data_IF_505487219195
#
_entry.id   IF_505487219195
#
_cell.length_a   1.000
_cell.length_b   1.000
_cell.length_c   1.000
_cell.angle_alpha   90.00
_cell.angle_beta   90.00
_cell.angle_gamma   90.00
#
_symmetry.space_group_name_H-M   'P 1'
#
loop_
_entity.id
_entity.type
_entity.pdbx_description
1 polymer ?
#
# COMPACT_ATOMS: atom_id res chain seq x y z
N UNK A 1 -3.60 4.42 30.76
CA UNK A 1 -2.24 3.40 31.03
C UNK A 1 -1.60 3.31 29.21
N UNK A 2 -0.83 3.56 29.00
CA UNK A 2 0.04 3.48 27.48
C UNK A 2 -0.05 1.82 27.18
N UNK A 3 -0.28 1.80 26.19
CA UNK A 3 -0.35 0.09 25.58
C UNK A 3 0.68 -0.12 25.37
N UNK A 4 0.84 -1.12 25.41
CA UNK A 4 2.35 -2.17 25.41
C UNK A 4 1.82 -2.16 23.86
N UNK A 5 2.64 -1.38 22.55
CA UNK A 5 2.41 -1.46 21.38
C UNK A 5 3.09 -2.56 21.05
N UNK A 6 4.30 -3.31 21.51
CA UNK A 6 5.02 -4.65 21.31
C UNK A 6 3.84 -5.66 20.72
N UNK A 7 3.15 -5.79 21.59
CA UNK A 7 2.06 -6.83 22.30
C UNK A 7 1.01 -7.01 21.49
N UNK A 8 0.63 -5.26 20.84
CA UNK A 8 -0.73 -5.20 20.31
C UNK A 8 -0.26 -5.90 18.62
N UNK A 9 0.66 -5.15 19.00
CA UNK A 9 1.56 -5.38 17.39
C UNK A 9 1.34 -6.76 16.39
N UNK A 10 2.09 -7.55 18.00
CA UNK A 10 2.44 -8.98 18.24
C UNK A 10 0.80 -10.22 17.73
N UNK A 11 0.25 -9.53 18.60
CA UNK A 11 -1.30 -9.74 18.95
C UNK A 11 -2.27 -9.43 17.25
N UNK A 12 -2.30 -8.39 16.80
CA UNK A 12 -2.81 -8.24 15.57
C UNK A 12 -1.97 -9.03 14.34
N UNK A 13 -0.83 -9.24 14.63
CA UNK A 13 -0.32 -10.24 13.35
C UNK A 13 -0.57 -11.73 13.94
N UNK A 14 -1.04 -12.40 14.84
CA UNK A 14 -1.35 -13.41 15.42
C UNK A 14 -2.95 -13.56 15.14
N UNK A 15 -3.90 -12.87 15.49
CA UNK A 15 -5.28 -12.88 15.36
C UNK A 15 -5.88 -12.67 13.96
N UNK A 16 -5.14 -11.49 13.69
CA UNK A 16 -6.18 -10.61 12.63
C UNK A 16 -5.61 -10.80 11.01
N UNK A 17 -4.04 -11.10 11.20
CA UNK A 17 -3.34 -11.55 9.63
C UNK A 17 -3.61 -13.02 9.33
N UNK A 18 -2.51 -13.57 9.97
CA UNK A 18 -2.57 -15.18 10.18
C UNK A 18 -3.53 -16.08 10.45
N UNK A 19 -4.70 -15.62 11.34
CA UNK A 19 -5.39 -16.06 11.91
C UNK A 19 -6.88 -16.07 10.90
N UNK A 20 -6.60 -14.93 9.64
CA UNK A 20 -7.36 -14.95 8.75
C UNK A 20 -6.69 -15.49 7.13
N UNK A 21 -5.96 -16.27 6.98
CA UNK A 21 -5.60 -16.71 5.82
C UNK A 21 -4.36 -15.93 4.81
N UNK A 22 -3.77 -15.19 6.06
CA UNK A 22 -2.45 -14.52 5.71
C UNK A 22 -1.09 -15.47 5.74
N UNK A 23 -0.80 -15.93 5.15
CA UNK A 23 0.43 -17.25 5.21
C UNK A 23 1.84 -16.97 4.94
N UNK A 24 2.11 -15.93 4.05
CA UNK A 24 3.83 -15.17 3.54
C UNK A 24 4.36 -14.74 4.41
N UNK A 25 5.31 -16.03 5.63
CA UNK A 25 5.82 -15.24 6.62
C UNK A 25 6.85 -13.85 6.34
N UNK A 26 7.35 -13.66 5.07
CA UNK A 26 8.11 -12.17 5.00
C UNK A 26 7.05 -10.87 5.27
N UNK A 27 5.74 -10.99 4.65
CA UNK A 27 4.50 -10.26 4.81
C UNK A 27 4.07 -10.09 6.28
N UNK A 28 3.93 -11.02 7.14
CA UNK A 28 3.88 -11.26 8.36
C UNK A 28 4.85 -10.54 9.24
N UNK A 29 6.39 -11.32 8.80
CA UNK A 29 7.62 -10.53 9.72
C UNK A 29 7.92 -8.72 9.46
N UNK A 30 7.04 -8.04 8.54
CA UNK A 30 7.16 -6.67 7.56
C UNK A 30 5.79 -6.24 8.58
N UNK A 31 4.81 -6.85 8.37
CA UNK A 31 3.64 -6.27 10.01
C UNK A 31 3.96 -6.24 11.50
N UNK A 32 5.06 -7.13 11.92
CA UNK A 32 5.49 -7.56 12.93
C UNK A 32 6.38 -6.69 13.56
N UNK A 33 7.30 -5.86 12.43
CA UNK A 33 8.55 -5.11 12.76
C UNK A 33 8.10 -3.79 12.68
N UNK A 34 7.05 -2.96 11.58
CA UNK A 34 7.03 -2.00 11.73
C UNK A 34 5.93 -1.42 12.54
N UNK A 35 6.13 -0.22 12.98
CA UNK A 35 5.33 0.75 14.40
C UNK A 35 3.94 1.17 13.61
N UNK A 36 3.39 0.36 13.44
CA UNK A 36 2.17 1.05 12.87
C UNK A 36 1.37 2.02 14.23
N UNK A 37 1.88 2.49 15.02
CA UNK A 37 1.26 3.48 16.28
C UNK A 37 1.87 4.48 15.65
N UNK A 38 3.37 4.86 15.02
CA UNK A 38 4.09 5.90 14.74
C UNK A 38 3.64 6.19 13.07
N UNK A 39 3.00 5.94 12.38
CA UNK A 39 1.88 6.50 11.55
C UNK A 39 0.88 7.04 11.35
N UNK A 40 -0.07 7.07 12.76
CA UNK A 40 -1.01 7.48 12.69
C UNK A 40 -0.97 8.88 13.83
N UNK A 41 -2.28 9.83 13.77
CA UNK A 41 -2.29 11.07 14.28
C UNK A 41 -1.94 10.63 15.94
N UNK A 42 -1.80 11.24 17.00
CA UNK A 42 -1.99 11.11 18.52
C UNK A 42 -3.26 10.82 18.76
N UNK A 43 -4.36 11.22 18.28
CA UNK A 43 -5.66 11.54 18.81
C UNK A 43 -6.44 9.97 18.41
N UNK A 44 -5.82 9.43 17.01
CA UNK A 44 -6.06 7.75 16.99
C UNK A 44 -5.18 6.59 17.43
N UNK A 45 -3.87 7.40 18.13
CA UNK A 45 -3.03 6.13 18.07
C UNK A 45 -3.40 4.98 18.83
N UNK A 46 -4.26 5.07 19.81
CA UNK A 46 -5.17 3.69 20.67
C UNK A 46 -5.17 3.08 19.54
N UNK A 47 -6.02 3.18 18.68
CA UNK A 47 -6.95 2.12 17.83
C UNK A 47 -5.87 1.87 17.10
N UNK A 48 -4.48 2.29 16.54
CA UNK A 48 -3.72 1.58 15.57
C UNK A 48 -3.56 -0.11 15.56
N UNK A 49 -3.90 -0.60 15.80
CA UNK A 49 -3.75 -2.19 15.93
C UNK A 49 -5.30 -2.38 15.56
N UNK A 50 -6.47 -1.33 15.87
CA UNK A 50 -7.49 -2.22 15.57
C UNK A 50 -7.23 -2.73 13.73
N UNK A 51 -8.56 -3.74 13.65
CA UNK A 51 -8.76 -3.69 12.31
C UNK A 51 -9.41 -3.16 11.59
N UNK A 52 -9.13 -1.81 11.42
CA UNK A 52 -10.19 -1.16 11.20
C UNK A 52 -8.97 0.10 10.10
N UNK A 53 -10.03 0.52 9.17
CA UNK A 53 -8.76 2.04 8.60
C UNK A 53 -9.03 2.73 9.53
N UNK A 54 -7.87 4.22 9.63
CA UNK A 54 -8.00 5.09 10.71
C UNK A 54 -7.47 6.98 10.03
N UNK A 55 -8.48 7.85 9.81
CA UNK A 55 -8.23 8.63 9.29
C UNK A 55 -6.41 9.41 9.47
N UNK A 56 -6.20 9.84 8.74
CA UNK A 56 -4.68 10.24 8.58
C UNK A 56 -4.76 12.02 8.16
N UNK A 57 -5.79 12.94 8.12
CA UNK A 57 -6.07 13.77 7.98
C UNK A 57 -6.39 13.83 6.33
N UNK A 58 -6.91 15.05 5.73
CA UNK A 58 -7.07 15.37 4.40
C UNK A 58 -8.11 14.77 4.25
N UNK A 59 -9.13 13.81 4.58
CA UNK A 59 -10.02 13.09 4.53
C UNK A 59 -9.67 11.83 3.56
N UNK A 60 -8.16 11.44 4.14
CA UNK A 60 -7.94 10.44 4.00
C UNK A 60 -7.32 9.07 5.21
N UNK A 61 -7.38 8.00 5.09
CA UNK A 61 -6.92 7.29 6.08
C UNK A 61 -5.49 6.10 5.47
N UNK A 62 -4.77 5.43 6.84
CA UNK A 62 -4.29 4.75 6.98
C UNK A 62 -5.38 3.11 6.61
N UNK A 63 -4.90 2.58 5.29
CA UNK A 63 -5.87 1.38 5.56
C UNK A 63 -5.83 0.34 6.62
N UNK A 64 -6.63 -0.56 6.40
CA UNK A 64 -6.94 -1.76 7.59
C UNK A 64 -5.82 -2.14 7.27
N UNK A 65 -5.03 -2.85 8.48
CA UNK A 65 -3.99 -3.90 8.46
C UNK A 65 -4.11 -5.07 7.67
N UNK A 66 -5.22 -6.09 7.60
CA UNK A 66 -5.44 -6.60 6.90
C UNK A 66 -5.40 -6.38 5.46
N UNK A 67 -6.02 -5.63 4.99
CA UNK A 67 -5.77 -5.41 3.48
C UNK A 67 -4.34 -4.84 3.28
N UNK A 68 -3.83 -4.01 3.89
CA UNK A 68 -2.48 -3.82 3.82
C UNK A 68 -1.12 -5.31 3.45
N UNK A 69 -1.63 -6.21 4.70
CA UNK A 69 -0.90 -7.58 4.76
C UNK A 69 -1.71 -8.26 3.24
N UNK A 70 -2.79 -8.43 2.68
CA UNK A 70 -3.45 -8.78 1.66
C UNK A 70 -3.01 -8.50 0.47
N UNK A 71 -2.97 -7.36 0.40
CA UNK A 71 -2.12 -6.83 -1.07
C UNK A 71 -0.62 -7.15 -1.07
N UNK A 72 -0.49 -6.94 -0.35
CA UNK A 72 1.27 -6.78 -0.32
C UNK A 72 1.62 -8.76 -0.67
N UNK A 73 0.58 -9.78 0.28
CA UNK A 73 1.06 -10.89 -0.18
C UNK A 73 0.67 -11.41 -1.76
N UNK A 74 -0.13 -10.36 -1.99
CA UNK A 74 -0.77 -10.65 -3.71
C UNK A 74 0.43 -10.31 -4.56
N UNK A 75 1.34 -9.76 -4.24
CA UNK A 75 2.29 -9.16 -5.11
C UNK A 75 3.47 -10.30 -5.33
N UNK A 76 3.59 -11.42 -4.09
CA UNK A 76 4.22 -12.51 -4.31
C UNK A 76 5.65 -11.68 -4.68
N UNK A 77 6.19 -10.61 -3.83
CA UNK A 77 7.62 -10.18 -4.44
C UNK A 77 8.73 -11.07 -3.61
N UNK A 78 9.45 -11.18 -4.00
CA UNK A 78 11.02 -12.45 -3.95
C UNK A 78 11.77 -10.91 -3.09
N UNK A 79 11.94 -9.52 -3.23
CA UNK A 79 12.68 -9.01 -2.59
C UNK A 79 13.88 -8.47 -3.97
N UNK A 80 13.53 -8.80 -4.81
CA UNK A 80 14.45 -8.25 -6.33
C UNK A 80 13.67 -6.87 -7.02
N UNK A 81 12.43 -7.01 -6.73
CA UNK A 81 11.46 -5.94 -7.93
C UNK A 81 11.98 -4.20 -7.03
N UNK A 82 11.52 -3.79 -8.00
CA UNK A 82 11.09 -2.39 -8.12
C UNK A 82 9.32 -2.21 -8.24
N UNK A 83 9.02 -1.89 -6.84
CA UNK A 83 7.76 -1.90 -6.87
C UNK A 83 7.16 0.04 -6.52
N UNK A 84 6.02 0.30 -7.65
CA UNK A 84 5.38 1.42 -7.54
C UNK A 84 3.93 1.14 -6.41
N UNK A 85 4.13 2.02 -5.48
CA UNK A 85 3.02 2.51 -4.46
C UNK A 85 1.87 3.72 -4.68
N UNK A 86 1.08 3.79 -5.35
CA UNK A 86 0.23 4.88 -5.60
C UNK A 86 -0.83 5.00 -4.57
N UNK A 87 -0.60 6.02 -3.25
CA UNK A 87 -1.54 6.77 -2.59
C UNK A 87 -0.59 6.13 -1.15
N UNK A 88 0.44 6.73 -1.07
CA UNK A 88 1.43 6.72 -0.25
C UNK A 88 0.74 7.25 0.99
N UNK A 89 0.01 8.09 1.93
CA UNK A 89 -0.96 8.37 2.23
C UNK A 89 0.32 9.08 3.75
N UNK A 90 0.28 8.10 4.55
CA UNK A 90 1.09 8.47 5.60
C UNK A 90 2.52 7.54 5.87
N UNK A 91 2.53 7.13 4.82
CA UNK A 91 4.16 5.77 4.40
C UNK A 91 4.35 4.79 5.14
N UNK A 92 3.11 4.11 5.78
CA UNK A 92 3.39 2.63 6.15
C UNK A 92 3.28 1.75 5.52
N UNK A 93 2.56 1.66 4.11
CA UNK A 93 2.13 0.36 3.39
C UNK A 93 3.57 0.63 2.72
N UNK A 94 3.98 1.85 2.68
CA UNK A 94 5.56 1.95 1.92
C UNK A 94 6.23 1.06 2.55
N UNK A 95 7.07 1.38 3.86
CA UNK A 95 7.66 0.46 5.24
C UNK A 95 7.40 -0.90 5.03
N UNK A 96 6.20 -1.22 4.65
CA UNK A 96 5.90 -2.58 4.90
C UNK A 96 6.65 -2.94 3.59
N UNK A 97 6.46 -2.45 2.51
CA UNK A 97 7.31 -2.69 1.36
C UNK A 97 8.29 -2.90 0.84
N UNK A 98 8.94 -1.44 1.52
CA UNK A 98 10.66 -1.20 1.79
C UNK A 98 10.82 -3.07 2.27
N UNK A 99 10.32 -3.99 2.82
CA UNK A 99 10.98 -4.68 3.81
C UNK A 99 11.09 -6.58 3.33
N UNK A 100 10.23 -6.07 1.68
CA UNK A 100 9.38 -6.79 0.78
C UNK A 100 10.85 -6.92 -0.82
N UNK A 101 10.72 -5.67 -0.80
CA UNK A 101 11.33 -5.59 -2.25
C UNK A 101 12.73 -4.76 -1.85
N UNK A 102 13.46 -4.59 -3.20
CA UNK A 102 14.72 -3.96 -3.05
C UNK A 102 14.66 -2.31 -3.38
N UNK A 103 13.27 -1.85 -3.82
CA UNK A 103 12.81 -0.63 -3.67
C UNK A 103 11.46 -0.37 -4.38
N UNK A 104 11.18 1.05 -3.26
CA UNK A 104 9.85 1.30 -3.76
C UNK A 104 9.77 3.01 -3.91
N UNK A 105 8.58 2.80 -4.85
CA UNK A 105 8.93 4.61 -5.82
C UNK A 105 6.67 4.68 -4.85
N UNK A 106 7.08 5.46 -4.25
CA UNK A 106 5.70 5.97 -3.42
C UNK A 106 5.28 7.26 -3.74
N UNK A 107 4.32 7.26 -4.28
CA UNK A 107 3.50 8.46 -5.09
C UNK A 107 2.29 8.65 -4.09
N UNK A 108 2.23 9.79 -3.67
CA UNK A 108 1.05 10.67 -3.28
C UNK A 108 0.65 12.23 -3.96
N UNK A 109 -0.96 12.00 -3.63
CA UNK A 109 -1.39 12.81 -4.36
C UNK A 109 -1.12 14.69 -3.67
N UNK A 110 -1.40 14.23 -2.59
CA UNK A 110 -1.92 15.72 -1.54
C UNK A 110 0.23 15.71 -1.19
N UNK A 111 0.36 16.76 -1.51
CA UNK A 111 2.07 17.23 -0.92
C UNK A 111 2.38 16.97 0.27
N UNK A 112 1.33 17.59 1.31
CA UNK A 112 1.81 17.40 3.08
C UNK A 112 1.52 16.19 3.57
N UNK A 113 1.03 14.99 2.65
CA UNK A 113 1.16 13.58 2.93
C UNK A 113 2.30 12.96 2.73
N UNK A 114 2.73 13.30 1.25
CA UNK A 114 3.58 13.27 0.78
C UNK A 114 4.89 13.60 1.99
N UNK A 115 4.90 14.75 2.30
CA UNK A 115 6.07 15.17 3.39
C UNK A 115 5.68 14.38 4.69
N UNK A 116 4.78 14.61 5.25
CA UNK A 116 4.52 13.42 6.05
C UNK A 116 4.75 11.91 5.89
N UNK A 117 4.56 11.30 4.96
CA UNK A 117 5.06 10.40 4.58
C UNK A 117 6.87 9.75 4.92
N UNK A 118 7.59 10.87 4.22
CA UNK A 118 8.65 11.03 4.00
C UNK A 118 9.23 11.12 5.60
N UNK A 119 8.89 11.98 6.41
CA UNK A 119 9.10 12.35 7.76
C UNK A 119 8.89 10.90 8.91
N UNK A 120 7.49 10.39 8.39
CA UNK A 120 7.29 9.11 9.17
C UNK A 120 8.49 7.87 9.10
N UNK A 121 8.99 7.46 7.18
CA UNK A 121 9.77 6.76 6.98
C UNK A 121 11.01 7.14 7.87
N UNK A 122 11.64 8.51 7.82
CA UNK A 122 12.64 8.77 8.19
C UNK A 122 12.71 8.51 9.53
N UNK A 123 11.97 8.52 10.49
CA UNK A 123 11.47 8.43 12.12
C UNK A 123 11.76 7.20 12.84
N UNK A 124 11.28 6.38 11.88
CA UNK A 124 11.31 4.90 12.42
C UNK A 124 12.34 4.00 11.40
N UNK A 125 13.09 5.14 10.60
CA UNK A 125 14.32 4.30 10.00
C UNK A 125 13.69 3.04 8.78
N UNK A 126 12.78 2.98 8.62
CA UNK A 126 12.26 2.30 7.41
C UNK A 126 11.98 2.86 5.86
N UNK A 127 12.95 3.60 5.48
CA UNK A 127 12.54 4.50 4.40
C UNK A 127 13.85 4.49 3.66
N UNK A 128 14.80 3.72 4.00
CA UNK A 128 16.05 3.48 2.81
C UNK A 128 15.99 3.76 1.37
N UNK A 129 15.17 2.46 1.35
CA UNK A 129 14.84 1.91 -0.41
C UNK A 129 13.76 2.61 -0.56
N UNK A 130 13.48 3.72 -0.32
CA UNK A 130 11.89 4.34 -0.73
C UNK A 130 11.88 5.76 -1.07
N UNK A 131 11.82 5.17 -2.10
CA UNK A 131 11.27 7.04 -3.18
C UNK A 131 9.86 7.70 -2.89
N UNK A 132 9.95 8.74 -1.94
CA UNK A 132 8.46 9.48 -1.88
C UNK A 132 8.33 10.37 -2.91
N UNK A 133 7.19 10.85 -3.83
CA UNK A 133 6.92 11.76 -4.92
C UNK A 133 5.94 12.40 -4.71
N UNK A 134 5.73 13.38 -4.53
CA UNK A 134 4.30 14.21 -4.88
C UNK A 134 3.85 14.25 -6.31
N UNK A 135 3.00 13.78 -6.41
CA UNK A 135 1.75 13.86 -7.75
C UNK A 135 1.56 13.21 -7.84
N UNK A 136 0.92 12.83 -9.38
CA UNK A 136 -0.61 12.45 -9.52
C UNK A 136 -0.11 10.70 -9.77
N UNK A 137 -0.61 10.04 -8.75
CA UNK A 137 -0.72 8.22 -9.04
C UNK A 137 -1.35 7.53 -10.42
N UNK A 138 -1.97 8.54 -10.65
CA UNK A 138 -3.19 7.67 -12.14
C UNK A 138 -2.02 7.46 -13.15
N UNK A 139 -1.01 8.54 -13.63
CA UNK A 139 -0.37 8.73 -14.46
C UNK A 139 1.07 7.82 -13.98
N UNK A 140 0.96 7.09 -12.96
CA UNK A 140 2.03 5.91 -12.68
C UNK A 140 3.83 7.20 -12.32
N UNK A 141 4.92 6.77 -12.80
CA UNK A 141 6.13 6.95 -12.63
C UNK A 141 7.01 6.22 -13.73
N UNK A 142 7.15 7.10 -14.54
CA UNK A 142 7.46 6.20 -16.19
C UNK A 142 9.36 6.55 -16.02
N UNK A 143 9.80 7.52 -15.16
CA UNK A 143 11.28 7.49 -15.15
C UNK A 143 11.94 6.06 -14.38
N UNK A 144 11.25 5.38 -13.92
CA UNK A 144 11.52 4.18 -12.92
C UNK A 144 10.90 2.79 -13.14
N UNK A 145 9.69 3.07 -14.53
CA UNK A 145 9.51 1.91 -15.17
C UNK A 145 10.27 1.31 -15.95
N UNK A 146 10.28 -0.64 -16.08
CA UNK A 146 8.87 -1.15 -15.54
C UNK A 146 9.23 -1.04 -14.02
N UNK A 147 7.99 -1.21 -13.48
CA UNK A 147 7.65 -2.24 -12.13
C UNK A 147 8.00 -3.75 -12.10
N UNK A 148 8.57 -4.46 -11.34
CA UNK A 148 7.96 -5.88 -10.85
C UNK A 148 6.60 -5.66 -10.29
N UNK A 149 6.14 -4.71 -9.29
CA UNK A 149 4.78 -5.26 -8.65
C UNK A 149 4.36 -3.66 -8.48
N UNK A 150 3.22 -3.19 -8.58
CA UNK A 150 2.38 -2.25 -8.64
C UNK A 150 1.36 -2.28 -7.31
N UNK A 151 1.03 -1.49 -6.40
CA UNK A 151 0.26 -1.29 -5.05
C UNK A 151 -0.67 -0.06 -5.48
N UNK A 152 -1.56 -0.05 -5.37
CA UNK A 152 -2.60 1.26 -5.48
C UNK A 152 -3.33 0.78 -4.22
N UNK A 153 -3.11 2.19 -3.32
CA UNK A 153 -3.92 2.08 -2.04
C UNK A 153 -5.76 3.22 -1.96
N UNK A 154 -6.08 3.21 -3.30
CA UNK A 154 -7.28 4.27 -3.80
C UNK A 154 -8.11 3.46 -4.72
N UNK A 155 -9.41 3.62 -4.65
CA UNK A 155 -10.24 2.61 -5.68
C UNK A 155 -10.79 4.10 -6.93
N UNK A 156 -10.48 3.22 -8.10
CA UNK A 156 -11.32 3.78 -9.16
C UNK A 156 -12.05 3.05 -10.13
N UNK A 157 -13.22 3.63 -10.87
CA UNK A 157 -13.73 2.87 -11.62
C UNK A 157 -12.93 1.60 -12.31
N UNK A 158 -11.92 1.93 -13.21
CA UNK A 158 -11.32 0.81 -13.97
C UNK A 158 -9.60 1.25 -13.55
N UNK A 159 -8.79 0.25 -13.85
CA UNK A 159 -7.44 -0.17 -13.73
C UNK A 159 -7.21 1.14 -14.83
N UNK A 160 -6.06 2.34 -14.01
CA UNK A 160 -5.15 2.87 -15.00
C UNK A 160 -4.34 2.39 -15.91
N UNK A 161 -4.48 3.07 -17.78
CA UNK A 161 -4.14 2.44 -18.23
C UNK A 161 -2.53 2.51 -18.09
N UNK A 162 -2.02 3.55 -18.01
CA UNK A 162 -0.88 4.16 -17.55
C UNK A 162 -0.06 2.62 -16.54
N UNK A 163 -0.61 2.89 -15.64
CA UNK A 163 -0.13 1.55 -14.49
C UNK A 163 0.28 0.28 -15.32
N UNK A 164 -0.82 -0.21 -16.17
CA UNK A 164 -1.02 -1.83 -16.65
C UNK A 164 0.49 -1.14 -17.79
N UNK A 165 0.85 -0.31 -18.42
CA UNK A 165 1.83 -0.21 -19.29
C UNK A 165 3.02 -0.11 -18.53
N UNK A 166 2.71 0.34 -17.44
CA UNK A 166 4.11 0.57 -16.43
C UNK A 166 5.11 -0.63 -15.85
N UNK A 167 3.56 -1.91 -15.85
CA UNK A 167 4.27 -3.10 -14.99
C UNK A 167 5.04 -4.04 -16.16
N UNK A 168 5.68 -4.49 -15.47
CA UNK A 168 6.90 -5.04 -15.58
C UNK A 168 6.57 -6.75 -16.38
N UNK A 169 7.65 -7.56 -16.95
CA UNK A 169 6.98 -8.73 -17.72
C UNK A 169 8.24 -9.44 -17.07
N UNK A 170 8.08 -10.62 -16.21
CA UNK A 170 6.76 -10.94 -15.21
C UNK A 170 6.16 -9.56 -14.16
N UNK A 171 5.41 -9.39 -14.36
CA UNK A 171 5.06 -8.57 -13.11
C UNK A 171 3.23 -8.39 -12.88
N UNK A 172 2.85 -7.92 -11.38
CA UNK A 172 1.58 -7.92 -10.14
C UNK A 172 0.98 -6.69 -9.93
N UNK A 173 -0.23 -6.31 -10.25
CA UNK A 173 -0.60 -5.18 -10.13
C UNK A 173 -1.91 -5.80 -8.65
N UNK A 174 -1.80 -4.96 -7.90
CA UNK A 174 -3.07 -4.70 -6.96
C UNK A 174 -3.78 -3.63 -6.92
N UNK A 175 -5.24 -3.80 -6.94
CA UNK A 175 -5.52 -2.38 -6.66
C UNK A 175 -7.70 -2.30 -6.53
N UNK A 176 -7.74 -1.89 -5.66
CA UNK A 176 -9.26 -1.63 -5.44
C UNK A 176 -9.94 -0.79 -6.85
N UNK A 177 -10.91 -2.09 -7.15
CA UNK A 177 -11.71 -1.58 -8.44
C UNK A 177 -13.09 -1.58 -8.46
N UNK A 178 -13.86 -0.41 -8.61
CA UNK A 178 -15.22 -0.16 -8.20
C UNK A 178 -15.95 1.44 -8.01
N UNK A 179 -17.26 1.15 -7.75
CA UNK A 179 -17.79 2.93 -7.47
C UNK A 179 -17.66 3.13 -5.82
N UNK A 180 -18.63 3.81 -5.65
CA UNK A 180 -18.96 4.27 -4.56
C UNK A 180 -19.80 2.99 -3.05
N UNK A 181 -19.67 2.55 -2.96
CA UNK A 181 -20.12 1.22 -2.29
C UNK A 181 -19.79 -0.08 -2.47
N UNK A 182 -19.58 -0.70 -3.84
CA UNK A 182 -18.61 -1.92 -4.24
C UNK A 182 -17.59 -2.03 -4.78
N UNK A 183 -16.71 -2.20 -4.17
CA UNK A 183 -15.10 -2.59 -4.84
C UNK A 183 -14.57 -3.58 -4.72
N UNK A 184 -14.04 -4.48 -5.60
CA UNK A 184 -13.02 -5.78 -5.21
C UNK A 184 -11.56 -5.08 -5.73
N UNK A 185 -10.65 -5.51 -4.43
CA UNK A 185 -9.29 -6.05 -4.77
C UNK A 185 -8.71 -6.85 -5.55
N UNK A 186 -8.47 -6.09 -7.13
CA UNK A 186 -8.44 -6.76 -8.26
C UNK A 186 -6.75 -7.16 -8.19
N UNK A 187 -6.32 -8.26 -9.12
CA UNK A 187 -5.00 -8.77 -8.67
C UNK A 187 -4.96 -8.71 -10.66
N UNK A 188 -3.83 -7.99 -10.88
CA UNK A 188 -3.75 -8.28 -12.22
C UNK A 188 -2.19 -9.27 -12.44
N UNK A 189 -2.21 -9.86 -13.25
CA UNK A 189 -0.67 -10.18 -13.39
C UNK A 189 -0.52 -10.40 -14.75
N UNK A 190 0.81 -9.95 -15.48
CA UNK A 190 1.49 -9.60 -16.80
C UNK A 190 2.36 -10.95 -17.04
N UNK A 191 2.05 -11.84 -18.18
CA UNK A 191 3.12 -13.40 -17.50
C UNK A 191 3.64 -13.17 -19.76
N UNK A 192 4.60 -13.06 -19.75
CA UNK A 192 4.96 -13.56 -21.13
C UNK A 192 3.92 -12.66 -22.71
N UNK A 193 3.63 -11.29 -22.11
CA UNK A 193 2.53 -10.81 -22.86
C UNK A 193 1.33 -10.33 -22.31
N UNK A 194 1.03 -11.66 -21.97
CA UNK A 194 -0.95 -11.93 -21.39
C UNK A 194 -0.75 -11.52 -20.25
N UNK A 195 -2.01 -10.26 -20.31
CA UNK A 195 -2.64 -10.08 -18.93
C UNK A 195 -3.92 -10.84 -18.60
N UNK A 196 -3.52 -11.21 -17.36
CA UNK A 196 -4.64 -11.89 -16.64
C UNK A 196 -5.10 -10.79 -15.34
N UNK A 197 -6.95 -11.20 -14.94
CA UNK A 197 -7.27 -10.54 -13.83
C UNK A 197 -8.09 -11.33 -13.05
N UNK A 198 -7.70 -11.04 -11.70
CA UNK A 198 -8.75 -11.98 -10.91
C UNK A 198 -9.22 -11.05 -9.72
N UNK A 199 -10.13 -11.44 -8.76
CA UNK A 199 -10.79 -10.75 -7.75
C UNK A 199 -10.39 -11.97 -7.08
N UNK A 200 -9.94 -11.29 -5.26
CA UNK A 200 -9.08 -11.50 -4.74
C UNK A 200 -9.76 -10.99 -3.48
N UNK A 201 -10.79 -10.41 -3.15
CA UNK A 201 -12.04 -10.28 -2.22
C UNK A 201 -12.63 -8.48 -2.17
N UNK A 202 -13.92 -8.63 -1.62
CA UNK A 202 -14.53 -7.16 -1.68
C UNK A 202 -13.74 -6.48 -0.49
N UNK A 203 -13.62 -5.56 -1.16
CA UNK A 203 -12.59 -4.24 -0.44
C UNK A 203 -13.84 -2.81 -0.15
N UNK A 204 -13.20 -1.95 0.43
CA UNK A 204 -13.67 -0.19 0.58
C UNK A 204 -12.26 -0.05 0.74
N UNK A 205 -12.09 1.26 -0.40
CA UNK A 205 -11.16 2.31 -0.20
C UNK A 205 -11.45 3.78 -0.46
N UNK A 206 -10.58 4.84 -0.38
CA UNK A 206 -10.47 5.97 -0.82
C UNK A 206 -10.60 6.53 -2.23
N UNK A 207 -11.74 7.00 -2.52
CA UNK A 207 -11.47 7.31 -4.67
C UNK A 207 -9.93 7.63 -4.58
N UNK A 208 -9.98 7.19 -5.63
CA UNK A 208 -8.16 7.50 -6.54
C UNK A 208 -8.47 9.05 -7.06
N UNK A 209 -7.88 9.99 -6.83
CA UNK A 209 -7.79 11.14 -7.34
C UNK A 209 -6.96 11.67 -8.29
N UNK A 210 -7.05 11.97 -9.36
CA UNK A 210 -6.46 12.61 -10.68
C UNK A 210 -6.60 11.99 -12.22
N UNK A 211 -5.74 11.90 -13.04
CA UNK A 211 -6.21 11.44 -14.59
C UNK A 211 -6.75 12.62 -15.28
N UNK A 212 -6.52 13.72 -14.38
CA UNK A 212 -7.45 15.17 -15.32
C UNK A 212 -6.28 15.79 -16.14
N UNK A 213 -6.07 15.82 -17.29
CA UNK A 213 -4.68 16.36 -18.14
C UNK A 213 -5.32 17.70 -17.51
N UNK A 214 -4.35 18.91 -16.98
CA UNK A 214 -4.18 19.74 -16.95
C UNK A 214 -4.22 20.80 -17.95
N UNK A 215 -5.43 21.25 -18.08
CA UNK A 215 -5.84 22.33 -19.77
C UNK A 215 -4.88 23.37 -19.24
#
# INVERSE_FOLDING_TARGET
>A
MIPNWAEERHSMVATQLAGRGIFDCRVLRALSEIPREQFVPLDVRIQAYADAPLGIGFGQTISQPYMTALMAERLCLDGSETVLEVGAGCGYAAAVLAMLAARVVAIELIPALADLARENLRRTGRGENVQVIAGDGCLGWEELAPYGAISVAAAAPEIPAALVRQLGDPGRLVMPVGGDGDQELRLVTKLDGHIDTSVATHCRFVPLRGGQKRR
#
